data_IF_412048197070
#
_entry.id   IF_412048197070
#
_cell.length_a   1.000
_cell.length_b   1.000
_cell.length_c   1.000
_cell.angle_alpha   90.00
_cell.angle_beta   90.00
_cell.angle_gamma   90.00
#
_symmetry.space_group_name_H-M   'P 1'
#
loop_
_entity.id
_entity.type
_entity.pdbx_description
1 polymer ?
#
# COMPACT_ATOMS: atom_id res chain seq x y z
N UNK A 1 25.06 -25.88 -13.72
CA UNK A 1 23.71 -25.44 -14.61
C UNK A 1 22.69 -25.08 -13.24
N UNK A 2 22.19 -23.83 -13.21
CA UNK A 2 21.41 -23.50 -12.56
C UNK A 2 20.41 -24.73 -12.14
N UNK A 3 19.95 -24.87 -11.29
CA UNK A 3 18.34 -26.29 -11.32
C UNK A 3 17.55 -24.81 -11.50
N UNK A 4 16.73 -25.16 -12.55
CA UNK A 4 15.19 -24.73 -13.20
C UNK A 4 14.37 -24.23 -11.87
N UNK A 5 13.77 -23.41 -11.69
CA UNK A 5 13.04 -22.97 -10.53
C UNK A 5 11.75 -23.58 -10.66
N UNK A 6 11.28 -24.40 -9.34
CA UNK A 6 10.62 -25.25 -9.13
C UNK A 6 9.00 -24.11 -8.50
N UNK A 7 8.19 -23.61 -9.63
CA UNK A 7 7.32 -22.73 -9.24
C UNK A 7 6.29 -23.25 -8.40
N UNK A 8 6.14 -24.41 -8.15
CA UNK A 8 5.21 -25.28 -7.26
C UNK A 8 5.60 -25.45 -6.25
N UNK A 9 6.65 -25.67 -5.84
CA UNK A 9 7.41 -25.90 -4.53
C UNK A 9 7.47 -24.50 -3.64
N UNK A 10 7.84 -23.60 -4.19
CA UNK A 10 8.25 -22.03 -4.03
C UNK A 10 6.36 -21.52 -3.25
N UNK A 11 5.68 -21.92 -4.28
CA UNK A 11 4.34 -21.44 -3.77
C UNK A 11 3.83 -22.17 -2.62
N UNK A 12 4.12 -23.58 -2.88
CA UNK A 12 3.59 -24.21 -1.03
C UNK A 12 4.82 -23.73 -0.28
N UNK A 13 5.57 -23.57 -0.34
CA UNK A 13 6.25 -22.53 0.63
C UNK A 13 6.05 -21.74 1.16
N UNK A 14 5.49 -20.79 0.48
CA UNK A 14 5.45 -19.17 0.09
C UNK A 14 3.81 -19.35 1.10
N UNK A 15 3.40 -20.53 0.50
CA UNK A 15 1.68 -20.34 0.91
C UNK A 15 1.43 -20.49 2.69
N UNK A 16 2.47 -21.83 3.11
CA UNK A 16 2.77 -22.12 4.24
C UNK A 16 3.74 -20.88 4.72
N UNK A 17 4.24 -20.11 4.34
CA UNK A 17 4.99 -18.73 5.53
C UNK A 17 4.22 -18.21 5.52
N UNK A 18 3.04 -17.89 4.54
CA UNK A 18 2.28 -16.13 4.70
C UNK A 18 0.82 -16.96 5.02
N UNK A 19 0.78 -17.91 5.53
CA UNK A 19 -0.31 -18.48 6.55
C UNK A 19 -0.01 -18.25 7.61
N UNK A 20 1.34 -18.95 8.30
CA UNK A 20 2.10 -18.84 9.44
C UNK A 20 2.31 -17.64 9.91
N UNK A 21 2.33 -16.66 9.41
CA UNK A 21 2.25 -15.19 9.20
C UNK A 21 1.55 -14.10 9.68
N UNK A 22 0.00 -14.77 8.67
CA UNK A 22 -1.28 -14.21 8.90
C UNK A 22 -1.85 -14.82 10.25
N UNK A 23 -1.79 -15.96 10.66
CA UNK A 23 -2.03 -16.54 12.05
C UNK A 23 -1.26 -16.26 13.55
N UNK A 24 -0.05 -15.59 12.93
CA UNK A 24 0.92 -15.27 14.62
C UNK A 24 0.56 -13.51 14.64
N UNK A 25 -0.01 -12.68 13.31
CA UNK A 25 -0.05 -11.67 13.46
C UNK A 25 -1.63 -11.61 13.97
N UNK A 26 -2.45 -12.95 14.29
CA UNK A 26 -4.35 -12.63 14.80
C UNK A 26 -3.57 -12.32 16.60
N UNK A 27 -2.22 -12.90 16.68
CA UNK A 27 -1.80 -12.91 18.29
C UNK A 27 -1.73 -11.99 19.29
N UNK A 28 -0.48 -10.29 17.79
CA UNK A 28 0.02 -9.58 18.52
C UNK A 28 -1.08 -8.81 19.16
N UNK A 29 -0.49 -8.53 20.95
CA UNK A 29 -1.62 -7.49 21.26
C UNK A 29 -1.14 -5.67 21.02
N UNK A 30 0.09 -5.79 20.90
CA UNK A 30 1.15 -4.59 20.19
C UNK A 30 0.81 -4.61 18.49
N UNK A 31 0.35 -3.11 17.99
CA UNK A 31 -0.12 -2.62 16.84
C UNK A 31 1.53 -2.20 15.76
N UNK A 32 2.59 -2.14 16.64
CA UNK A 32 3.48 -2.03 16.08
C UNK A 32 5.05 -3.63 16.30
N UNK A 33 5.42 -3.80 15.17
CA UNK A 33 5.90 -4.73 15.22
C UNK A 33 7.39 -4.11 15.09
N UNK A 34 8.39 -4.71 16.13
CA UNK A 34 9.62 -4.36 16.22
C UNK A 34 10.69 -5.38 15.52
N UNK A 35 11.88 -4.81 14.83
CA UNK A 35 12.65 -5.66 14.02
C UNK A 35 12.74 -6.95 14.87
N UNK A 36 13.07 -7.44 15.89
CA UNK A 36 13.07 -8.74 16.56
C UNK A 36 11.80 -9.28 15.73
N UNK A 37 10.49 -8.97 16.29
CA UNK A 37 9.31 -9.41 16.17
C UNK A 37 9.19 -9.93 14.52
N UNK A 38 9.33 -8.73 14.03
CA UNK A 38 9.67 -9.26 12.59
C UNK A 38 10.14 -10.74 11.71
N UNK A 39 11.71 -10.70 12.55
CA UNK A 39 12.44 -11.69 12.26
C UNK A 39 12.09 -13.11 12.67
N UNK A 40 11.16 -13.19 14.26
CA UNK A 40 10.79 -14.33 14.68
C UNK A 40 9.86 -14.65 13.91
N UNK A 41 9.07 -13.89 12.69
CA UNK A 41 8.21 -13.99 12.23
C UNK A 41 8.31 -14.16 10.93
N UNK A 42 9.63 -13.98 10.17
CA UNK A 42 10.12 -14.27 9.05
C UNK A 42 10.07 -13.66 7.97
N UNK A 43 10.10 -11.94 8.39
CA UNK A 43 10.06 -10.82 7.28
C UNK A 43 11.29 -10.26 8.54
N UNK A 44 11.95 -10.13 7.11
CA UNK A 44 13.35 -9.31 7.10
C UNK A 44 12.80 -7.72 6.80
N UNK A 45 13.47 -6.89 7.45
CA UNK A 45 12.87 -5.51 7.03
C UNK A 45 15.13 -4.69 6.73
N UNK A 46 14.57 -4.16 5.55
CA UNK A 46 15.34 -3.17 5.40
C UNK A 46 15.15 -1.48 5.42
N UNK A 47 15.32 -0.30 5.68
CA UNK A 47 15.51 0.75 4.95
C UNK A 47 15.82 0.76 3.68
N UNK A 48 15.09 1.68 2.72
CA UNK A 48 15.63 2.46 1.16
C UNK A 48 15.32 3.47 0.72
N UNK A 49 16.12 4.19 0.38
CA UNK A 49 15.95 5.51 -0.18
C UNK A 49 15.26 5.38 -1.38
N UNK A 50 14.24 6.15 -1.11
CA UNK A 50 13.36 6.42 -2.76
C UNK A 50 13.82 7.50 -3.70
N UNK A 51 15.10 7.88 -3.46
CA UNK A 51 15.66 8.64 -4.45
C UNK A 51 16.87 7.87 -5.53
N UNK A 52 17.28 6.34 -4.63
CA UNK A 52 18.63 5.68 -5.16
C UNK A 52 17.65 4.49 -5.97
N UNK A 53 18.15 4.88 -7.33
CA UNK A 53 17.35 3.99 -8.17
C UNK A 53 17.73 2.80 -8.20
N UNK A 54 18.93 1.95 -7.57
CA UNK A 54 19.47 0.69 -8.00
C UNK A 54 18.73 0.02 -8.25
N UNK A 55 19.51 -1.11 -8.26
CA UNK A 55 19.01 -2.66 -9.24
C UNK A 55 17.88 -3.57 -8.64
N UNK A 56 17.86 -3.07 -7.23
CA UNK A 56 17.31 -3.76 -6.53
C UNK A 56 15.67 -3.20 -6.65
N UNK A 57 15.23 -2.09 -6.92
CA UNK A 57 13.91 -1.57 -6.78
C UNK A 57 12.88 -2.58 -7.73
N UNK A 58 11.81 -2.54 -7.05
CA UNK A 58 10.76 -3.75 -7.50
C UNK A 58 9.84 -2.67 -8.10
N UNK A 59 9.59 -1.50 -7.75
CA UNK A 59 8.31 -0.86 -8.14
C UNK A 59 9.54 0.40 -8.44
N UNK A 60 9.55 0.69 -10.00
CA UNK A 60 10.46 1.64 -10.37
C UNK A 60 9.43 2.99 -9.94
N UNK A 61 9.72 4.13 -9.50
CA UNK A 61 8.96 5.25 -9.76
C UNK A 61 8.96 6.00 -11.03
N UNK A 62 7.96 6.82 -11.41
CA UNK A 62 7.66 7.73 -12.55
C UNK A 62 9.52 8.85 -12.19
N UNK A 63 10.26 8.95 -13.24
CA UNK A 63 10.83 9.89 -12.94
C UNK A 63 10.82 11.56 -13.06
N UNK A 64 11.21 12.07 -12.21
CA UNK A 64 11.30 13.73 -11.92
C UNK A 64 10.77 14.23 -12.98
N UNK A 65 11.86 13.85 -14.04
CA UNK A 65 11.72 14.64 -15.35
C UNK A 65 10.11 14.02 -16.46
N UNK A 66 9.70 13.15 -16.20
CA UNK A 66 8.96 12.55 -16.53
C UNK A 66 7.70 13.60 -16.18
N UNK A 67 7.81 13.26 -14.95
CA UNK A 67 5.91 13.96 -13.71
C UNK A 67 5.99 15.42 -14.18
N UNK A 68 7.34 16.32 -14.36
CA UNK A 68 7.51 17.88 -14.80
C UNK A 68 6.93 17.90 -15.93
N UNK A 69 6.48 16.38 -17.15
CA UNK A 69 5.58 17.09 -18.18
C UNK A 69 4.18 17.05 -17.63
N UNK A 70 3.91 16.82 -16.74
CA UNK A 70 2.23 16.93 -16.46
C UNK A 70 1.90 18.21 -15.69
N UNK A 71 0.93 18.44 -16.21
CA UNK A 71 0.56 19.69 -15.13
C UNK A 71 -1.47 19.83 -14.89
N UNK A 72 -1.82 20.64 -14.34
CA UNK A 72 -3.20 20.14 -13.51
C UNK A 72 -3.91 20.88 -14.43
N UNK A 73 -4.65 19.98 -14.87
CA UNK A 73 -6.03 20.28 -15.96
C UNK A 73 -7.00 20.49 -15.32
N UNK A 74 -6.78 21.77 -15.80
CA UNK A 74 -7.88 22.71 -15.70
C UNK A 74 -9.55 22.98 -15.49
N UNK A 75 -9.83 21.44 -16.52
CA UNK A 75 -11.15 21.36 -16.90
C UNK A 75 -11.67 20.32 -15.77
N UNK A 76 -10.69 19.41 -15.15
CA UNK A 76 -10.93 18.29 -14.16
C UNK A 76 -11.26 19.07 -12.85
N UNK A 77 -10.25 19.91 -13.02
CA UNK A 77 -10.50 20.97 -11.77
C UNK A 77 -11.56 22.15 -11.93
N UNK A 78 -12.49 22.24 -12.60
CA UNK A 78 -13.89 22.73 -12.31
C UNK A 78 -14.40 22.05 -11.48
N UNK A 79 -14.46 20.43 -11.00
CA UNK A 79 -15.79 19.95 -10.74
C UNK A 79 -15.27 20.42 -8.67
N UNK A 80 -15.93 21.38 -8.04
CA UNK A 80 -16.28 21.47 -7.21
C UNK A 80 -15.62 20.79 -6.09
N UNK A 81 -16.16 19.19 -5.72
CA UNK A 81 -15.40 17.71 -5.17
C UNK A 81 -13.85 17.60 -5.22
N UNK A 82 -13.56 17.66 -6.83
CA UNK A 82 -12.11 17.64 -6.66
C UNK A 82 -11.19 18.88 -6.10
N UNK A 83 -12.07 20.37 -5.99
CA UNK A 83 -11.74 21.44 -5.18
C UNK A 83 -11.01 21.46 -4.02
N UNK A 84 -12.41 20.90 -3.44
CA UNK A 84 -12.40 20.72 -2.20
C UNK A 84 -10.83 19.20 -1.60
N UNK A 85 -11.32 18.42 -2.56
CA UNK A 85 -9.90 17.51 -2.20
C UNK A 85 -8.57 18.11 -2.31
N UNK A 86 -8.62 19.08 -3.18
CA UNK A 86 -7.06 19.91 -3.25
C UNK A 86 -6.66 20.68 -2.27
N UNK A 87 -7.90 21.08 -1.49
CA UNK A 87 -8.30 22.34 -0.61
C UNK A 87 -7.20 21.01 1.04
N UNK A 88 -6.04 21.26 1.35
CA UNK A 88 -5.51 20.30 2.30
C UNK A 88 -4.69 21.55 3.03
N UNK A 89 -5.38 22.19 4.57
CA UNK A 89 -4.77 22.80 4.78
C UNK A 89 -3.54 22.51 5.41
N UNK A 90 -3.11 23.28 6.14
CA UNK A 90 -1.88 23.02 7.55
C UNK A 90 -2.46 22.16 8.83
N UNK A 91 -2.07 20.85 9.08
CA UNK A 91 -2.89 19.96 9.75
C UNK A 91 -2.75 20.42 11.48
N UNK A 92 -3.67 20.49 11.81
CA UNK A 92 -3.77 21.32 13.19
C UNK A 92 -4.28 20.30 14.27
N UNK A 93 -3.70 20.05 15.34
CA UNK A 93 -4.48 19.16 16.39
C UNK A 93 -5.84 19.28 16.50
N UNK A 94 -6.28 18.14 16.88
CA UNK A 94 -8.29 18.37 17.15
C UNK A 94 -8.51 19.11 18.24
N UNK A 95 -9.04 20.07 18.71
CA UNK A 95 -10.00 20.60 19.82
C UNK A 95 -10.20 19.19 20.96
N UNK A 96 -9.84 18.99 22.06
CA UNK A 96 -10.60 17.92 22.99
C UNK A 96 -12.15 18.15 23.26
N UNK A 97 -12.21 17.16 22.85
CA UNK A 97 -14.09 16.66 22.71
C UNK A 97 -14.90 16.91 23.72
N UNK A 98 -14.43 17.03 24.88
CA UNK A 98 -14.40 17.62 26.28
C UNK A 98 -14.11 18.20 27.62
N UNK A 99 -14.93 18.39 28.23
CA UNK A 99 -14.60 19.58 29.56
C UNK A 99 -13.63 19.57 30.06
N UNK A 100 -13.52 18.07 30.47
CA UNK A 100 -12.09 17.17 31.01
C UNK A 100 -10.79 17.35 30.36
N UNK A 101 -10.66 17.44 28.94
CA UNK A 101 -9.46 17.27 28.20
C UNK A 101 -9.03 15.89 27.95
N UNK A 102 -9.74 14.66 28.20
CA UNK A 102 -9.10 13.46 27.60
C UNK A 102 -9.49 12.87 26.99
N UNK A 103 -9.47 13.03 25.71
CA UNK A 103 -9.77 11.81 24.65
C UNK A 103 -9.28 10.37 24.49
N UNK A 104 -10.36 9.46 24.27
CA UNK A 104 -9.74 7.98 24.15
C UNK A 104 -9.03 7.68 23.17
N UNK A 105 -8.03 6.69 23.22
CA UNK A 105 -7.70 5.94 23.09
C UNK A 105 -8.04 5.88 20.89
N UNK A 106 -9.54 5.21 21.21
CA UNK A 106 -10.22 4.76 19.62
C UNK A 106 -10.22 6.29 19.13
N UNK A 107 -10.98 7.50 19.77
CA UNK A 107 -11.35 8.48 19.41
C UNK A 107 -9.34 9.16 19.18
N UNK A 108 -8.62 9.16 19.40
CA UNK A 108 -7.28 9.33 18.53
C UNK A 108 -7.19 8.58 17.29
N UNK A 109 -7.55 7.02 17.68
CA UNK A 109 -7.38 6.72 16.09
C UNK A 109 -7.96 6.93 15.37
N UNK A 110 -9.22 7.12 15.43
CA UNK A 110 -10.15 7.27 14.69
C UNK A 110 -9.53 8.80 13.78
N UNK A 111 -9.10 10.04 14.82
CA UNK A 111 -8.63 11.03 13.94
C UNK A 111 -7.50 10.86 13.66
N UNK A 112 -6.58 10.10 14.05
CA UNK A 112 -5.54 9.44 13.00
C UNK A 112 -5.63 9.13 11.47
N UNK A 113 -7.26 8.43 11.70
CA UNK A 113 -7.21 7.58 10.06
C UNK A 113 -8.23 8.63 9.31
N UNK A 114 -8.99 9.28 9.99
CA UNK A 114 -9.40 10.36 8.72
C UNK A 114 -8.73 11.61 8.51
N UNK A 115 -7.40 12.00 9.28
CA UNK A 115 -6.22 12.61 9.12
C UNK A 115 -5.78 11.92 7.56
N UNK A 116 -5.11 10.76 7.63
CA UNK A 116 -4.59 9.96 7.15
C UNK A 116 -5.68 9.57 5.54
N UNK A 117 -6.60 9.76 5.67
CA UNK A 117 -7.51 9.80 4.52
C UNK A 117 -7.58 10.94 3.69
N UNK A 118 -7.78 12.14 4.55
CA UNK A 118 -7.45 13.35 3.95
C UNK A 118 -5.92 13.43 2.93
N UNK A 119 -4.73 12.54 3.10
CA UNK A 119 -3.79 12.97 2.71
C UNK A 119 -3.87 11.95 1.49
N UNK A 120 -4.49 10.92 1.43
CA UNK A 120 -4.75 9.94 0.27
C UNK A 120 -5.83 10.94 -0.21
N UNK A 121 -7.12 11.46 0.01
CA UNK A 121 -8.17 12.11 -0.99
C UNK A 121 -7.31 13.27 -1.70
N UNK A 122 -6.14 13.82 -0.93
CA UNK A 122 -5.82 15.31 -1.75
C UNK A 122 -4.28 14.32 -2.82
N UNK A 123 -3.69 13.23 -2.62
CA UNK A 123 -3.28 12.47 -3.74
C UNK A 123 -3.55 12.06 -4.68
N UNK A 124 -4.92 11.03 -4.56
CA UNK A 124 -5.75 10.69 -5.21
C UNK A 124 -6.24 11.82 -6.55
N UNK A 125 -6.59 12.93 -5.73
CA UNK A 125 -7.19 14.42 -6.93
C UNK A 125 -5.63 14.63 -7.76
N UNK A 126 -4.73 14.79 -6.75
CA UNK A 126 -3.62 15.15 -7.73
C UNK A 126 -3.65 14.14 -9.16
N UNK A 127 -3.81 12.57 -8.66
CA UNK A 127 -2.98 11.87 -9.66
C UNK A 127 -4.09 11.85 -10.72
N UNK A 128 -5.25 12.11 -10.49
CA UNK A 128 -5.81 12.08 -11.40
C UNK A 128 -6.17 13.48 -12.54
N UNK A 129 -6.06 14.52 -11.95
CA UNK A 129 -6.05 16.13 -12.52
C UNK A 129 -4.57 16.31 -12.95
N UNK A 130 -3.48 15.65 -13.05
CA UNK A 130 -2.41 15.80 -13.30
C UNK A 130 -2.55 15.38 -14.70
N UNK A 131 -2.72 16.01 -15.99
CA UNK A 131 -2.62 15.56 -17.40
C UNK A 131 -1.11 15.93 -18.12
N UNK A 132 -1.17 15.71 -19.29
CA UNK A 132 0.61 15.64 -20.43
C UNK A 132 -0.22 17.10 -20.38
N UNK A 133 1.12 18.32 -20.35
CA UNK A 133 1.33 19.15 -20.65
C UNK A 133 1.08 19.31 -22.58
N UNK A 134 0.99 18.50 -23.54
CA UNK A 134 1.06 18.30 -24.37
C UNK A 134 -0.28 17.77 -25.14
N UNK A 135 -1.15 17.24 -24.19
CA UNK A 135 -2.26 16.37 -24.57
C UNK A 135 -3.06 16.32 -23.34
N UNK A 136 -4.12 16.80 -23.29
CA UNK A 136 -4.78 17.01 -22.04
C UNK A 136 -5.63 15.94 -21.97
N UNK A 137 -5.80 14.63 -23.06
CA UNK A 137 -6.36 13.31 -23.31
C UNK A 137 -5.62 12.32 -22.75
N UNK A 138 -4.25 12.62 -21.78
CA UNK A 138 -3.27 11.59 -21.04
C UNK A 138 -3.44 11.88 -19.33
N UNK A 139 -4.21 11.84 -18.91
CA UNK A 139 -4.34 11.67 -17.19
C UNK A 139 -2.95 10.69 -16.98
N UNK A 140 -2.16 11.40 -15.37
CA UNK A 140 -1.34 10.65 -14.67
C UNK A 140 -1.67 9.72 -14.47
N UNK A 141 -3.14 9.51 -13.97
CA UNK A 141 -3.74 7.93 -13.75
C UNK A 141 -4.02 6.78 -14.81
N UNK A 142 -3.71 7.27 -16.03
CA UNK A 142 -3.59 6.40 -17.50
C UNK A 142 -2.16 6.59 -17.68
N UNK A 143 -1.20 6.55 -17.24
CA UNK A 143 0.26 6.94 -17.13
C UNK A 143 0.13 5.69 -16.71
N UNK A 144 0.83 4.30 -17.17
CA UNK A 144 0.96 3.40 -17.01
C UNK A 144 -0.06 2.55 -16.55
N UNK A 145 0.32 1.28 -16.75
CA UNK A 145 -1.21 0.09 -17.05
C UNK A 145 -1.34 -0.51 -15.32
N UNK A 146 -1.78 0.81 -14.61
CA UNK A 146 -2.58 -0.16 -13.52
C UNK A 146 -4.22 0.20 -13.46
N UNK A 147 -4.79 -1.10 -13.06
CA UNK A 147 -6.00 -1.15 -13.05
C UNK A 147 -6.44 -1.56 -11.65
N UNK A 148 -7.54 -1.04 -11.25
CA UNK A 148 -8.28 -1.44 -10.31
C UNK A 148 -8.78 -2.80 -10.15
N UNK A 149 -8.09 -3.93 -9.01
CA UNK A 149 -8.62 -5.04 -8.67
C UNK A 149 -9.69 -4.50 -8.09
N UNK A 150 -10.95 -5.80 -8.81
CA UNK A 150 -12.48 -5.58 -8.09
C UNK A 150 -12.49 -6.26 -6.87
N UNK A 151 -13.48 -5.85 -6.18
CA UNK A 151 -13.02 -6.12 -4.61
C UNK A 151 -14.75 -6.39 -4.23
N UNK A 152 -15.04 -7.74 -3.84
CA UNK A 152 -14.20 -9.06 -3.70
C UNK A 152 -13.38 -9.76 -5.30
N UNK A 153 -12.41 -9.63 -5.37
CA UNK A 153 -12.24 -10.89 -6.90
C UNK A 153 -13.05 -11.75 -6.81
N UNK A 154 -13.60 -12.15 -7.94
CA UNK A 154 -14.25 -13.07 -8.48
C UNK A 154 -13.73 -14.30 -8.51
N UNK A 155 -12.22 -14.76 -9.49
CA UNK A 155 -11.35 -15.36 -8.41
C UNK A 155 -10.98 -16.80 -7.49
N UNK A 156 -11.25 -15.89 -6.03
CA UNK A 156 -10.75 -16.45 -5.26
C UNK A 156 -11.91 -16.06 -4.07
N UNK A 157 -11.14 -17.34 -3.49
CA UNK A 157 -12.51 -17.38 -2.08
C UNK A 157 -11.51 -17.17 -1.23
N UNK A 158 -12.13 -16.43 0.26
CA UNK A 158 -11.14 -16.14 1.31
C UNK A 158 -11.59 -17.18 2.59
N UNK A 159 -10.45 -18.16 2.86
CA UNK A 159 -10.40 -19.48 3.84
C UNK A 159 -11.09 -18.56 5.15
N UNK A 160 -12.35 -19.38 5.62
CA UNK A 160 -12.82 -18.46 6.63
C UNK A 160 -11.89 -19.37 8.29
N UNK A 161 -11.31 -20.40 8.13
CA UNK A 161 -9.73 -20.63 9.27
C UNK A 161 -9.11 -19.35 8.86
N UNK A 162 -8.70 -18.28 8.39
CA UNK A 162 -7.56 -17.16 8.34
C UNK A 162 -8.81 -16.23 9.00
N UNK A 163 -9.73 -16.24 9.22
CA UNK A 163 -10.77 -15.24 9.65
C UNK A 163 -10.92 -14.03 8.49
N UNK A 164 -11.32 -12.67 9.38
CA UNK A 164 -11.57 -11.59 8.39
C UNK A 164 -10.73 -11.11 7.70
N UNK A 165 -11.53 -11.11 6.02
CA UNK A 165 -10.38 -10.36 4.53
C UNK A 165 -10.60 -9.11 5.01
N UNK A 166 -9.46 -8.17 5.53
CA UNK A 166 -9.83 -6.35 5.07
C UNK A 166 -9.93 -6.73 3.53
N UNK A 167 -9.63 -6.78 2.86
CA UNK A 167 -9.61 -6.86 1.38
C UNK A 167 -11.04 -6.34 0.66
N UNK A 168 -12.18 -6.96 1.70
CA UNK A 168 -13.52 -6.03 1.00
C UNK A 168 -14.02 -4.62 1.68
N UNK A 169 -12.74 -4.04 1.88
CA UNK A 169 -12.60 -2.30 2.77
C UNK A 169 -13.20 -2.10 3.83
N UNK A 170 -13.65 -3.39 4.32
CA UNK A 170 -14.21 -3.37 6.01
C UNK A 170 -12.63 -3.06 6.62
N UNK A 171 -13.05 -2.60 7.84
CA UNK A 171 -11.62 -2.14 9.09
C UNK A 171 -11.26 -3.59 8.93
N UNK A 172 -9.43 -3.64 8.51
CA UNK A 172 -9.07 -4.30 8.55
C UNK A 172 -8.44 -5.03 10.06
N UNK A 173 -8.93 -6.18 10.81
CA UNK A 173 -8.49 -6.01 12.53
C UNK A 173 -7.82 -7.43 12.45
N UNK A 174 -7.23 -8.47 11.65
CA UNK A 174 -7.21 -9.65 11.13
C UNK A 174 -7.88 -10.22 13.31
N UNK A 175 -9.08 -10.97 12.91
CA UNK A 175 -10.18 -10.97 13.83
C UNK A 175 -10.16 -9.90 15.15
N UNK A 176 -10.18 -8.87 15.27
CA UNK A 176 -10.12 -7.91 16.67
C UNK A 176 -11.37 -7.59 15.95
N UNK A 177 -12.41 -7.31 15.34
CA UNK A 177 -13.33 -6.21 15.25
C UNK A 177 -12.70 -5.15 15.55
N UNK A 178 -13.55 -4.09 15.04
CA UNK A 178 -13.42 -2.62 16.16
C UNK A 178 -13.45 -2.48 17.44
N UNK A 179 -12.20 -3.31 17.95
CA UNK A 179 -12.03 -2.81 19.53
C UNK A 179 -12.34 -1.54 20.09
N UNK A 180 -12.99 -1.46 21.53
CA UNK A 180 -13.37 -0.16 22.20
C UNK A 180 -12.29 0.71 22.20
N UNK A 181 -10.62 -0.16 21.41
CA UNK A 181 -9.96 0.55 21.66
C UNK A 181 -8.75 0.78 20.59
N UNK A 182 -9.16 0.13 19.45
CA UNK A 182 -8.62 0.37 18.26
C UNK A 182 -9.29 0.25 16.99
N UNK A 183 -9.11 0.85 16.09
CA UNK A 183 -9.77 0.95 14.47
C UNK A 183 -9.48 0.34 14.02
N UNK A 184 -8.13 -0.36 13.74
CA UNK A 184 -7.58 -1.09 12.71
C UNK A 184 -6.69 -0.08 11.74
N UNK A 185 -7.06 -0.49 10.22
CA UNK A 185 -6.63 0.03 9.03
C UNK A 185 -7.55 -0.56 8.19
N UNK A 186 -7.72 0.59 6.81
CA UNK A 186 -8.28 0.39 5.56
C UNK A 186 -7.80 0.83 4.57
N UNK A 187 -8.34 -0.45 3.56
CA UNK A 187 -8.07 -0.47 2.01
C UNK A 187 -8.32 1.24 1.19
N UNK A 188 -7.74 1.91 1.15
CA UNK A 188 -8.69 3.30 0.22
C UNK A 188 -8.33 2.41 -1.37
N UNK A 189 -7.31 1.67 -1.87
CA UNK A 189 -7.25 1.61 -3.40
C UNK A 189 -6.08 0.24 -3.79
N UNK A 190 -6.71 -0.58 -4.27
CA UNK A 190 -6.10 -1.88 -4.58
C UNK A 190 -6.03 -1.76 -6.25
N UNK A 191 -4.87 -2.15 -6.99
CA UNK A 191 -4.66 -2.37 -8.66
C UNK A 191 -3.67 -3.22 -8.85
N UNK A 192 -3.57 -4.18 -9.80
CA UNK A 192 -2.63 -4.66 -10.70
C UNK A 192 -2.39 -4.34 -11.66
N UNK A 193 -1.15 -4.35 -11.95
CA UNK A 193 -0.20 -4.07 -13.28
C UNK A 193 -0.51 -5.23 -14.43
N UNK A 194 -1.40 -4.02 -15.49
CA UNK A 194 -1.60 -5.13 -16.96
C UNK A 194 -0.34 -5.03 -18.08
N UNK A 195 -0.04 -6.46 -18.51
CA UNK A 195 0.99 -5.94 -19.10
C UNK A 195 -0.20 -5.43 -20.86
N UNK A 196 0.31 -4.68 -21.37
CA UNK A 196 -0.35 -4.18 -22.80
C UNK A 196 0.17 -4.56 -23.93
N UNK A 197 0.31 -6.32 -23.94
CA UNK A 197 0.87 -6.96 -25.80
C UNK A 197 0.32 -6.05 -27.04
N UNK A 198 1.18 -6.25 -28.02
CA UNK A 198 1.19 -5.98 -29.11
C UNK A 198 -0.29 -6.34 -29.97
N UNK A 199 -0.11 -7.90 -29.49
CA UNK A 199 -1.80 -8.26 -29.80
C UNK A 199 -2.34 -9.19 -28.78
N UNK A 200 -3.71 -9.00 -28.53
CA UNK A 200 -4.21 -9.73 -27.32
C UNK A 200 -4.74 -9.41 -26.27
N UNK A 201 -5.73 -9.34 -25.50
CA UNK A 201 -6.38 -9.05 -24.10
C UNK A 201 -4.84 -8.64 -23.02
N UNK A 202 -5.48 -7.29 -22.45
CA UNK A 202 -4.35 -7.11 -21.30
C UNK A 202 -4.57 -8.24 -20.24
N UNK A 203 -2.92 -8.98 -20.04
CA UNK A 203 -2.74 -9.98 -18.92
C UNK A 203 -2.41 -9.23 -17.66
N UNK A 204 -3.10 -9.22 -16.61
CA UNK A 204 -2.84 -9.26 -15.43
C UNK A 204 -1.51 -9.39 -14.68
N UNK A 205 -0.87 -9.11 -14.67
CA UNK A 205 0.96 -9.69 -13.58
C UNK A 205 0.55 -9.71 -11.80
N UNK A 206 1.21 -10.88 -11.14
CA UNK A 206 0.98 -10.95 -10.52
C UNK A 206 1.44 -9.54 -9.08
N UNK A 207 1.89 -8.66 -9.61
CA UNK A 207 2.50 -7.20 -9.29
C UNK A 207 1.14 -6.76 -8.64
N UNK A 208 0.85 -6.29 -7.09
CA UNK A 208 -0.04 -5.24 -6.68
C UNK A 208 0.08 -3.91 -6.11
N UNK A 209 -0.08 -3.15 -6.52
CA UNK A 209 -0.11 -2.00 -5.58
C UNK A 209 -1.15 -1.26 -4.62
N UNK A 210 -1.19 -1.03 -3.41
CA UNK A 210 -1.82 -0.39 -2.59
C UNK A 210 -1.73 0.45 -1.64
N UNK A 211 -2.99 1.26 -1.90
CA UNK A 211 -3.05 2.97 -0.69
C UNK A 211 -3.46 2.15 0.29
N UNK A 212 -3.23 2.13 1.70
CA UNK A 212 -3.87 1.75 2.81
C UNK A 212 -3.36 2.95 4.17
N UNK A 213 -4.47 3.35 4.96
CA UNK A 213 -4.97 3.90 5.83
C UNK A 213 -5.20 3.70 7.16
N UNK A 214 -4.05 3.63 8.31
CA UNK A 214 -3.55 2.86 9.48
C UNK A 214 -4.77 4.32 11.04
N UNK A 215 -5.26 3.68 11.35
CA UNK A 215 -5.54 4.54 12.65
C UNK A 215 -4.15 4.30 14.04
N UNK A 216 -3.55 3.69 13.71
CA UNK A 216 -1.76 4.16 14.77
C UNK A 216 -1.02 4.68 13.93
N UNK A 217 -0.67 5.06 14.93
CA UNK A 217 0.64 6.35 14.61
C UNK A 217 1.89 5.33 14.27
N UNK A 218 2.85 5.78 13.01
CA UNK A 218 3.82 5.31 12.70
C UNK A 218 5.07 5.24 13.48
N UNK A 219 6.28 4.40 13.59
CA UNK A 219 7.43 4.26 14.12
C UNK A 219 8.47 4.23 13.57
N UNK A 220 9.53 4.90 13.13
CA UNK A 220 10.75 4.63 12.63
C UNK A 220 11.22 3.38 12.77
N UNK A 221 11.09 2.89 14.07
CA UNK A 221 11.90 1.50 14.40
C UNK A 221 10.76 0.50 14.02
N UNK A 222 9.92 0.32 13.97
CA UNK A 222 9.04 -0.56 13.59
C UNK A 222 8.00 0.07 11.95
N UNK A 223 7.33 -1.88 12.20
CA UNK A 223 6.06 -1.61 11.42
C UNK A 223 5.00 -1.85 11.57
N UNK A 224 3.45 -1.18 11.61
CA UNK A 224 2.52 -1.17 11.84
C UNK A 224 1.99 -2.34 11.32
N UNK A 225 1.09 -3.14 12.34
CA UNK A 225 0.30 -4.54 12.15
C UNK A 225 -0.39 -4.14 10.75
N UNK A 226 -1.07 -3.21 10.38
CA UNK A 226 -1.85 -3.44 9.64
C UNK A 226 -1.24 -3.55 8.27
N UNK A 227 0.34 -2.65 8.33
CA UNK A 227 0.88 -2.55 7.12
C UNK A 227 1.15 -4.19 7.01
N UNK A 228 2.31 -4.75 7.76
CA UNK A 228 2.61 -6.11 7.09
C UNK A 228 1.27 -6.87 7.19
N UNK A 229 -0.04 -6.94 7.94
CA UNK A 229 -1.18 -7.71 7.87
C UNK A 229 -1.86 -7.33 6.56
N UNK A 230 -1.85 -6.52 5.87
CA UNK A 230 -2.85 -5.77 4.53
C UNK A 230 -1.71 -6.84 3.58
N UNK A 231 -0.46 -6.44 3.55
CA UNK A 231 0.52 -7.06 2.25
C UNK A 231 0.59 -8.46 2.86
N UNK A 232 0.55 -9.78 3.60
CA UNK A 232 0.42 -10.66 3.57
C UNK A 232 -0.95 -11.21 3.16
N UNK A 233 -2.39 -10.53 3.25
CA UNK A 233 -3.76 -10.91 3.24
C UNK A 233 -3.44 -10.92 1.18
N UNK A 234 -2.96 -9.64 0.66
CA UNK A 234 -2.45 -9.74 -0.60
C UNK A 234 -1.92 -10.83 -1.12
N UNK A 235 -0.22 -10.97 -0.67
CA UNK A 235 -0.10 -12.02 -1.27
C UNK A 235 -0.56 -13.35 -1.23
N UNK A 236 -1.33 -13.71 0.19
CA UNK A 236 -2.41 -14.70 0.10
C UNK A 236 -3.05 -14.57 -0.86
N UNK A 237 -3.97 -13.51 -1.40
CA UNK A 237 -4.95 -13.50 -1.82
C UNK A 237 -4.24 -13.84 -3.31
N UNK A 238 -2.88 -13.49 -4.06
CA UNK A 238 -2.52 -14.00 -5.07
C UNK A 238 -1.59 -15.12 -5.42
N UNK A 239 -1.73 -15.42 -4.10
CA UNK A 239 -0.58 -16.89 -4.47
C UNK A 239 -1.97 -18.47 -4.66
N UNK A 240 -3.46 -17.70 -4.09
CA UNK A 240 -4.78 -18.56 -4.69
C UNK A 240 -5.27 -17.61 -5.33
N UNK A 241 -5.02 -17.17 -6.62
CA UNK A 241 -5.57 -16.44 -7.69
C UNK A 241 -5.35 -17.88 -9.09
N UNK A 242 -6.40 -18.32 -9.44
CA UNK A 242 -5.79 -19.32 -10.63
C UNK A 242 -5.15 -19.07 -11.64
N UNK A 243 -5.61 -17.52 -12.20
CA UNK A 243 -5.00 -17.06 -12.98
C UNK A 243 -3.61 -16.73 -12.52
N UNK A 244 -2.42 -16.82 -11.89
CA UNK A 244 -1.25 -17.03 -11.18
C UNK A 244 -0.79 -18.39 -10.82
N UNK A 245 -1.70 -19.17 -11.16
CA UNK A 245 -1.04 -20.86 -10.82
C UNK A 245 0.22 -21.11 -11.19
N UNK A 246 1.46 -20.55 -12.03
CA UNK A 246 2.52 -20.66 -12.85
C UNK A 246 3.51 -19.86 -12.27
N UNK A 247 3.02 -18.72 -11.20
CA UNK A 247 3.37 -17.74 -10.98
C UNK A 247 4.34 -18.17 -9.68
N UNK A 248 5.37 -17.38 -9.12
CA UNK A 248 5.80 -17.83 -8.06
C UNK A 248 6.32 -16.20 -7.07
N UNK A 249 6.34 -15.24 -7.94
CA UNK A 249 6.34 -13.86 -7.97
C UNK A 249 5.56 -12.79 -7.68
N UNK A 250 5.40 -12.45 -5.83
CA UNK A 250 4.13 -11.62 -5.74
C UNK A 250 4.91 -10.52 -5.21
N UNK A 251 5.35 -9.75 -6.10
CA UNK A 251 5.28 -8.40 -5.37
C UNK A 251 4.21 -7.35 -4.78
N UNK A 252 4.32 -6.80 -3.44
CA UNK A 252 3.64 -5.18 -3.45
C UNK A 252 4.28 -3.78 -2.90
N UNK A 253 3.76 -3.46 -3.87
CA UNK A 253 4.00 -2.08 -3.46
C UNK A 253 2.72 -1.32 -2.58
N UNK A 254 3.07 -0.55 -1.38
CA UNK A 254 2.29 0.10 -0.39
C UNK A 254 2.53 1.09 -0.44
N UNK A 255 1.83 2.06 -0.55
CA UNK A 255 1.50 3.29 0.04
C UNK A 255 1.15 3.15 1.45
N UNK A 256 1.91 2.81 2.20
CA UNK A 256 1.08 3.41 3.84
C UNK A 256 0.59 4.64 5.05
N UNK A 257 -0.21 4.97 4.69
CA UNK A 257 -0.88 6.36 5.20
C UNK A 257 -1.19 6.05 7.13
N UNK A 258 -0.75 7.25 7.52
CA UNK A 258 -1.07 7.26 9.10
C UNK A 258 -1.12 8.16 9.90
N UNK A 259 -1.80 8.51 10.95
CA UNK A 259 -1.86 9.89 11.38
C UNK A 259 -0.88 10.63 12.59
N UNK A 260 -0.81 11.65 12.98
CA UNK A 260 -1.62 12.76 12.43
C UNK A 260 -1.59 12.64 10.39
N UNK A 261 -0.51 13.00 9.92
CA UNK A 261 -0.76 13.19 8.37
C UNK A 261 0.90 12.72 8.07
N UNK A 262 0.91 11.28 8.20
CA UNK A 262 2.79 11.09 8.23
C UNK A 262 1.91 9.56 6.97
N UNK A 263 3.55 9.58 6.14
CA UNK A 263 3.63 7.84 5.24
C UNK A 263 4.65 8.00 5.32
N UNK A 264 4.28 6.17 4.81
CA UNK A 264 5.96 5.59 3.74
C UNK A 264 5.51 4.70 2.69
N UNK A 265 6.44 4.49 2.10
CA UNK A 265 6.34 3.81 0.67
C UNK A 265 6.98 2.29 1.55
N UNK A 266 6.56 1.15 0.90
CA UNK A 266 6.92 -0.28 1.16
C UNK A 266 6.61 -0.81 0.06
N UNK A 267 8.14 -1.87 -0.44
CA UNK A 267 7.98 -2.87 -0.81
C UNK A 267 8.40 -4.17 -0.64
N UNK A 268 7.48 -5.15 -0.68
CA UNK A 268 7.40 -6.30 -0.39
C UNK A 268 7.29 -7.65 -1.08
N UNK A 269 8.20 -8.65 -1.21
CA UNK A 269 8.27 -9.60 -1.63
C UNK A 269 8.62 -10.70 -1.06
N UNK A 270 7.95 -12.14 -1.30
CA UNK A 270 8.62 -13.84 -0.62
C UNK A 270 10.37 -13.57 -1.97
N UNK A 271 11.59 -14.19 -1.41
CA UNK A 271 12.32 -14.71 -1.52
C UNK A 271 12.56 -15.94 -1.62
N UNK A 272 13.08 -16.91 -2.86
CA UNK A 272 12.94 -18.42 -3.26
C UNK A 272 13.55 -19.12 -1.41
N UNK A 273 14.18 -18.27 -0.57
CA UNK A 273 14.75 -18.93 0.49
C UNK A 273 13.66 -18.84 1.45
N UNK A 274 12.33 -18.39 1.41
CA UNK A 274 11.07 -18.20 1.83
C UNK A 274 10.84 -17.45 2.90
N UNK A 275 11.39 -16.22 2.58
CA UNK A 275 11.24 -15.66 4.13
C UNK A 275 10.08 -14.40 2.98
N UNK A 276 10.21 -13.35 3.64
CA UNK A 276 8.75 -11.72 3.45
C UNK A 276 10.26 -10.55 3.04
N UNK A 277 10.77 -10.90 2.61
CA UNK A 277 11.49 -9.18 2.15
C UNK A 277 10.43 -7.86 2.24
N UNK A 278 11.04 -7.07 3.05
CA UNK A 278 10.17 -5.65 3.23
C UNK A 278 11.03 -4.61 3.18
N UNK A 279 10.70 -3.59 2.35
CA UNK A 279 11.63 -2.84 2.22
C UNK A 279 11.01 -1.27 1.92
N UNK A 280 11.57 -0.33 3.39
CA UNK A 280 10.55 0.82 3.62
C UNK A 280 11.29 1.98 3.71
N UNK A 281 10.77 3.01 3.70
CA UNK A 281 11.70 4.46 3.36
C UNK A 281 11.06 4.41 5.14
N UNK A 282 12.02 5.75 5.07
CA UNK A 282 11.72 6.97 6.37
C UNK A 282 9.92 6.84 6.31
N UNK A 283 9.93 8.04 7.32
CA UNK A 283 8.20 8.37 7.52
C UNK A 283 8.42 9.47 7.36
N UNK A 284 7.22 9.99 6.34
CA UNK A 284 7.19 11.38 5.67
C UNK A 284 6.53 12.28 6.40
N UNK A 285 6.37 13.09 6.42
CA UNK A 285 5.40 14.22 7.03
C UNK A 285 4.77 15.22 5.96
N UNK A 286 3.46 15.08 6.35
CA UNK A 286 2.18 15.96 5.57
C UNK A 286 1.35 17.05 6.29
N UNK A 287 2.18 16.89 7.40
CA UNK A 287 1.29 18.19 8.45
C UNK A 287 1.35 19.54 7.86
N UNK A 288 2.35 19.64 7.03
CA UNK A 288 2.66 21.18 5.85
C UNK A 288 2.20 20.81 4.62
N UNK A 289 1.28 20.87 3.95
CA UNK A 289 1.19 20.04 2.52
C UNK A 289 2.46 21.25 1.26
N UNK A 290 2.97 22.28 2.12
CA UNK A 290 4.27 23.00 1.16
C UNK A 290 5.39 21.87 1.10
N UNK A 291 5.44 21.75 2.27
CA UNK A 291 6.89 20.70 2.82
C UNK A 291 6.69 19.59 2.33
N UNK A 292 5.80 18.88 2.13
CA UNK A 292 5.71 17.64 1.76
C UNK A 292 5.88 16.93 1.07
N UNK A 293 6.28 16.01 0.55
CA UNK A 293 7.02 14.98 -0.51
C UNK A 293 5.54 14.24 -1.43
N UNK A 294 4.31 15.16 -1.86
CA UNK A 294 3.52 14.89 -2.93
C UNK A 294 4.42 13.95 -3.99
N UNK A 295 4.94 14.77 -4.71
CA UNK A 295 6.00 14.80 -6.30
C UNK A 295 6.19 12.93 -6.29
N UNK A 296 7.26 12.46 -4.72
CA UNK A 296 7.58 11.11 -4.04
C UNK A 296 6.52 10.43 -4.32
N UNK A 297 5.74 10.61 -3.49
CA UNK A 297 4.37 9.63 -3.49
C UNK A 297 3.45 9.58 -5.14
N UNK A 298 3.24 10.63 -5.93
CA UNK A 298 2.86 10.42 -6.98
C UNK A 298 3.74 9.68 -7.99
N UNK A 299 4.74 9.60 -7.91
CA UNK A 299 5.86 9.07 -8.73
C UNK A 299 5.98 7.60 -8.20
N UNK A 300 5.37 7.17 -7.07
CA UNK A 300 5.26 5.47 -6.93
C UNK A 300 4.09 5.33 -6.77
N UNK A 301 2.58 6.00 -6.96
CA UNK A 301 1.34 6.03 -7.68
C UNK A 301 1.58 5.40 -8.82
N UNK A 302 2.34 6.22 -9.69
CA UNK A 302 2.97 6.11 -11.47
C UNK A 302 3.62 4.83 -11.50
N UNK A 303 4.15 4.30 -10.43
CA UNK A 303 5.33 3.36 -10.82
C UNK A 303 4.80 2.31 -12.03
N UNK A 304 6.37 1.52 -12.52
CA UNK A 304 5.97 0.51 -12.96
C UNK A 304 6.81 -0.58 -12.65
N UNK A 305 6.03 -2.03 -12.41
CA UNK A 305 6.85 -2.73 -12.03
C UNK A 305 8.33 -3.57 -12.55
N UNK A 306 9.12 -3.52 -11.62
CA UNK A 306 10.38 -4.59 -12.34
C UNK A 306 10.20 -5.49 -11.68
N UNK A 307 10.79 -6.28 -12.69
CA UNK A 307 11.29 -7.84 -12.32
C UNK A 307 13.09 -8.04 -11.76
N UNK A 308 13.12 -7.98 -10.10
CA UNK A 308 14.86 -8.07 -10.00
C UNK A 308 15.24 -9.66 -10.26
N UNK A 309 16.15 -10.05 -9.73
CA UNK A 309 16.66 -11.37 -10.30
C UNK A 309 16.43 -11.96 -8.72
N UNK A 310 15.08 -12.75 -8.68
CA UNK A 310 14.74 -13.13 -8.00
C UNK A 310 15.53 -14.81 -7.26
#
# INVERSE_FOLDING_TARGET
MPRAINHAELRTQFRTSVCRLLNRLRTFAQYVLKVDDLLGLGVYISEFDPFDLNEAIIFQPFSEQELHDYGIDEVLVQNEEILKKLDLPDWTPPEPANEKGVISRREEELDAMKAGERVFEYLEAMYSCLSKLYDDMSPLSMARNWTDIPIPHPEYSWPPELGHNSWTREYGLLNHGPTPEHVGWQYQSASEWKDRPKRGDPRAQPHVRLVVVHGATGDPNGVLLGELGAIAQVIYNRLNQPSFENESYFPVLMISLFGPRHGRILQAVYRRAGYLELRVTRIHDFTKPDEAPFDLFLRYLASYPRRDDY
#
